data_IF_942674421998
#
_entry.id   IF_942674421998
#
_cell.length_a   1.000
_cell.length_b   1.000
_cell.length_c   1.000
_cell.angle_alpha   90.00
_cell.angle_beta   90.00
_cell.angle_gamma   90.00
#
_symmetry.space_group_name_H-M   'P 1'
#
loop_
_entity.id
_entity.type
_entity.pdbx_description
1 polymer ?
#
# COMPACT_ATOMS: atom_id res chain seq x y z
N UNK A 1 30.72 -2.76 -27.99
CA UNK A 1 29.56 -1.87 -28.04
C UNK A 1 28.87 -3.11 -26.49
N UNK A 2 29.01 -2.56 -25.76
CA UNK A 2 28.59 -3.27 -24.55
C UNK A 2 28.42 -2.59 -23.12
N UNK A 3 27.59 -1.11 -23.14
CA UNK A 3 27.57 -0.66 -21.81
C UNK A 3 26.00 -0.08 -21.66
N UNK A 4 25.28 -0.55 -23.04
CA UNK A 4 24.20 0.33 -22.57
C UNK A 4 23.13 -0.86 -21.77
N UNK A 5 22.82 -1.64 -21.61
CA UNK A 5 22.26 -2.67 -20.64
C UNK A 5 22.26 -2.71 -19.40
N UNK A 6 23.12 -1.93 -18.83
CA UNK A 6 23.95 -1.72 -17.52
C UNK A 6 22.81 -0.85 -16.66
N UNK A 7 22.39 0.50 -16.84
CA UNK A 7 21.45 1.41 -16.77
C UNK A 7 20.26 1.18 -16.44
N UNK A 8 19.37 -0.12 -17.48
CA UNK A 8 17.86 -0.23 -17.01
C UNK A 8 18.20 -1.21 -15.69
N UNK A 9 18.58 -1.95 -15.65
CA UNK A 9 18.59 -3.13 -14.24
C UNK A 9 19.10 -1.81 -12.92
N UNK A 10 19.86 -0.82 -12.89
CA UNK A 10 20.31 -0.12 -11.90
C UNK A 10 18.70 0.80 -11.53
N UNK A 11 18.21 1.29 -12.44
CA UNK A 11 17.09 2.12 -12.03
C UNK A 11 16.24 1.31 -11.91
N UNK A 12 15.39 0.17 -12.22
CA UNK A 12 14.43 -0.94 -11.79
C UNK A 12 15.00 -1.22 -10.17
N UNK A 13 16.36 -1.38 -9.62
CA UNK A 13 16.47 -1.54 -8.10
C UNK A 13 16.78 -0.36 -6.98
N UNK A 14 16.64 0.89 -7.92
CA UNK A 14 15.93 2.22 -7.10
C UNK A 14 14.56 2.31 -7.07
N UNK A 15 14.05 1.96 -8.19
CA UNK A 15 12.20 1.93 -7.98
C UNK A 15 11.91 0.81 -7.02
N UNK A 16 12.46 0.18 -7.25
CA UNK A 16 12.11 -1.03 -6.12
C UNK A 16 11.88 -0.94 -4.70
N UNK A 17 12.89 0.34 -4.26
CA UNK A 17 13.16 0.62 -2.53
C UNK A 17 12.16 1.99 -2.78
N UNK A 18 11.35 2.57 -3.53
CA UNK A 18 10.31 3.05 -2.82
C UNK A 18 8.63 2.98 -2.37
N UNK A 19 8.67 2.01 -3.12
CA UNK A 19 6.84 1.76 -2.17
C UNK A 19 7.54 0.57 -1.15
N UNK A 20 8.85 0.22 -1.22
CA UNK A 20 9.23 -0.44 0.48
C UNK A 20 9.22 0.67 1.08
N UNK A 21 10.18 1.59 1.18
CA UNK A 21 10.50 2.49 2.37
C UNK A 21 8.89 3.32 2.68
N UNK A 22 7.86 3.57 1.88
CA UNK A 22 6.55 3.98 1.97
C UNK A 22 5.65 3.44 2.79
N UNK A 23 5.62 1.64 2.24
CA UNK A 23 4.61 0.84 2.75
C UNK A 23 5.12 0.72 4.47
N UNK A 24 7.03 1.04 4.67
CA UNK A 24 7.10 1.41 6.64
C UNK A 24 6.70 1.94 6.72
N UNK A 25 6.52 3.39 6.46
CA UNK A 25 5.73 4.03 6.62
C UNK A 25 3.89 4.36 7.02
N UNK A 26 3.70 3.54 6.10
CA UNK A 26 2.51 3.45 6.62
C UNK A 26 2.11 2.50 7.82
N UNK A 27 2.64 1.22 7.62
CA UNK A 27 2.72 0.12 8.66
C UNK A 27 3.15 0.86 9.78
N UNK A 28 4.01 2.04 10.45
CA UNK A 28 3.92 2.56 11.32
C UNK A 28 2.50 3.47 11.83
N UNK A 29 1.73 3.81 11.45
CA UNK A 29 0.36 3.85 11.67
C UNK A 29 -0.55 3.10 11.60
N UNK A 30 -0.01 1.27 11.73
CA UNK A 30 -1.06 0.66 12.06
C UNK A 30 -1.88 0.42 13.49
N UNK A 31 -1.32 1.09 14.23
CA UNK A 31 -1.94 1.53 15.84
C UNK A 31 -3.18 2.36 15.55
N UNK A 32 -3.68 2.48 14.40
CA UNK A 32 -4.62 3.37 14.21
C UNK A 32 -5.87 2.16 13.49
N UNK A 33 -5.41 1.47 13.45
CA UNK A 33 -6.73 0.55 12.91
C UNK A 33 -5.91 0.09 11.53
N UNK A 34 -6.57 -1.10 10.70
CA UNK A 34 -5.77 -1.26 9.31
C UNK A 34 -6.59 -0.51 8.17
N UNK A 35 -8.45 -0.43 8.36
CA UNK A 35 -8.80 0.21 7.80
C UNK A 35 -8.44 1.46 7.47
N UNK A 36 -8.13 2.38 8.69
CA UNK A 36 -7.75 4.13 8.41
C UNK A 36 -6.39 3.82 7.99
N UNK A 37 -5.67 3.38 7.64
CA UNK A 37 -4.55 3.35 7.49
C UNK A 37 -4.66 3.22 5.72
N UNK A 38 -5.57 1.91 5.36
CA UNK A 38 -6.42 1.76 3.87
C UNK A 38 -6.46 3.17 3.79
N UNK A 39 -7.30 3.86 4.34
CA UNK A 39 -7.91 5.06 4.19
C UNK A 39 -6.94 6.25 3.77
N UNK A 40 -5.90 6.26 4.78
CA UNK A 40 -4.81 7.30 4.87
C UNK A 40 -4.37 7.25 3.11
N UNK A 41 -3.45 5.79 2.48
CA UNK A 41 -3.12 5.37 1.54
C UNK A 41 -3.96 6.23 0.29
N UNK A 42 -5.35 5.78 0.59
CA UNK A 42 -6.04 6.24 -0.67
C UNK A 42 -6.61 7.80 -0.82
N UNK A 43 -6.44 8.42 0.46
CA UNK A 43 -6.66 9.99 0.39
C UNK A 43 -5.55 10.33 0.11
N UNK A 44 -4.05 10.31 -0.03
CA UNK A 44 -2.38 10.54 -0.76
C UNK A 44 -3.13 10.20 -1.92
N UNK A 45 -3.21 9.03 -2.61
CA UNK A 45 -3.25 8.64 -3.71
C UNK A 45 -4.00 9.78 -4.54
N UNK A 46 -5.47 10.10 -3.98
CA UNK A 46 -6.28 11.46 -4.27
C UNK A 46 -5.49 12.46 -4.78
N UNK A 47 -4.64 13.29 -3.51
CA UNK A 47 -4.16 14.27 -3.21
C UNK A 47 -3.11 14.35 -4.19
N UNK A 48 -2.37 13.10 -4.49
CA UNK A 48 -1.14 13.32 -5.30
C UNK A 48 -1.37 12.87 -6.54
N UNK A 49 -2.51 12.68 -6.59
CA UNK A 49 -3.12 12.57 -8.58
C UNK A 49 -3.51 13.94 -8.86
N UNK A 50 -4.37 14.80 -7.94
CA UNK A 50 -4.85 16.04 -8.64
C UNK A 50 -3.24 17.01 -8.32
N UNK A 51 -2.79 17.25 -8.04
CA UNK A 51 -1.51 17.26 -7.38
C UNK A 51 -0.02 17.17 -9.30
N UNK A 52 -1.10 16.21 -10.44
CA UNK A 52 -0.18 15.46 -11.11
C UNK A 52 1.30 14.82 -11.00
N UNK A 53 1.36 14.53 -9.54
CA UNK A 53 2.44 13.77 -9.45
C UNK A 53 2.34 12.22 -9.61
N UNK A 54 2.21 11.76 -10.94
CA UNK A 54 1.90 10.88 -11.53
C UNK A 54 2.76 9.37 -10.86
N UNK A 55 4.18 9.80 -10.88
CA UNK A 55 4.68 8.53 -10.22
C UNK A 55 5.06 8.17 -9.16
N UNK A 56 5.06 9.20 -8.54
CA UNK A 56 4.18 8.66 -7.08
C UNK A 56 3.28 8.48 -6.59
N UNK A 57 2.13 8.61 -7.55
CA UNK A 57 0.35 8.25 -7.59
C UNK A 57 1.02 6.46 -7.85
N UNK A 58 1.63 6.20 -8.66
CA UNK A 58 1.92 4.91 -9.24
C UNK A 58 2.80 3.95 -8.21
N UNK A 59 3.80 4.79 -7.17
CA UNK A 59 4.39 4.49 -6.08
C UNK A 59 3.55 4.09 -5.17
N UNK A 60 2.27 4.87 -4.88
CA UNK A 60 1.11 4.43 -4.00
C UNK A 60 0.84 3.59 -4.11
N UNK A 61 -0.41 3.53 -5.61
CA UNK A 61 -0.76 2.31 -5.47
C UNK A 61 -0.16 0.59 -5.58
N UNK A 62 0.85 0.85 -6.07
CA UNK A 62 1.69 -0.37 -5.79
C UNK A 62 1.78 -0.61 -4.13
N UNK A 63 1.92 0.52 -3.03
CA UNK A 63 1.97 0.48 -1.64
C UNK A 63 0.10 -0.15 -1.06
N UNK A 64 -0.44 0.20 -2.03
CA UNK A 64 -2.31 -0.28 -1.53
C UNK A 64 -2.22 -1.52 -2.06
N UNK A 65 -1.75 -1.80 -2.74
CA UNK A 65 -1.69 -3.67 -3.56
C UNK A 65 -1.26 -4.28 -2.57
N UNK A 66 0.48 -3.70 -2.61
CA UNK A 66 0.71 -4.76 -1.34
C UNK A 66 0.30 -5.12 0.60
N UNK A 67 -0.49 -3.41 0.52
CA UNK A 67 -1.33 -3.56 1.60
C UNK A 67 -2.40 -4.11 2.19
N UNK A 68 -3.38 -4.52 0.97
CA UNK A 68 -4.76 -4.83 0.84
C UNK A 68 -4.33 -6.93 0.54
N UNK A 69 -3.02 -7.20 -0.02
CA UNK A 69 -2.55 -8.68 -0.01
C UNK A 69 -2.00 -9.06 0.99
N UNK A 70 -1.30 -8.23 2.34
CA UNK A 70 -1.17 -8.60 3.44
C UNK A 70 -1.91 -8.53 4.47
N UNK A 71 -3.03 -7.37 4.23
CA UNK A 71 -4.23 -7.35 5.20
C UNK A 71 -5.10 -8.75 4.55
N UNK A 72 -5.14 -9.87 4.66
CA UNK A 72 -6.30 -10.59 4.32
C UNK A 72 -7.60 -9.89 4.94
N UNK A 73 -8.57 -9.49 3.95
CA UNK A 73 -9.75 -8.55 4.72
C UNK A 73 -10.70 -9.99 5.32
N UNK A 74 -10.41 -9.84 6.41
CA UNK A 74 -11.37 -10.51 7.41
C UNK A 74 -12.81 -9.47 6.72
N UNK A 75 -13.79 -10.71 5.57
CA UNK A 75 -15.17 -10.27 6.15
C UNK A 75 -15.62 -10.41 7.33
N UNK A 76 -16.42 -9.58 8.24
CA UNK A 76 -17.55 -9.73 9.17
C UNK A 76 -17.17 -10.76 9.84
N UNK A 77 -16.42 -10.42 10.74
CA UNK A 77 -16.77 -11.25 12.14
C UNK A 77 -18.05 -10.95 12.81
N UNK A 78 -19.01 -10.58 11.50
CA UNK A 78 -20.35 -10.52 12.11
C UNK A 78 -21.20 -11.63 11.49
N UNK A 79 -21.37 -13.22 12.14
CA UNK A 79 -22.63 -13.18 12.66
C UNK A 79 -22.89 -14.67 13.70
N UNK A 80 -23.71 -14.46 14.63
CA UNK A 80 -24.29 -15.12 15.34
C UNK A 80 -23.55 -16.01 15.80
N UNK A 81 -22.92 -15.11 17.63
CA UNK A 81 -22.86 -16.33 18.88
C UNK A 81 -23.53 -15.35 19.61
N UNK A 82 -25.63 -15.49 19.00
CA UNK A 82 -26.56 -15.69 20.28
C UNK A 82 -26.79 -16.64 20.40
N UNK A 83 -25.83 -17.53 21.02
CA UNK A 83 -26.58 -18.75 21.30
C UNK A 83 -27.50 -18.24 23.28
N UNK A 84 -28.72 -18.29 22.71
CA UNK A 84 -29.61 -17.58 23.95
C UNK A 84 -29.67 -19.28 24.19
N UNK A 85 -29.17 -19.71 25.17
CA UNK A 85 -29.65 -20.97 26.02
C UNK A 85 -30.51 -20.30 27.37
N UNK A 86 -31.95 -20.11 27.10
CA UNK A 86 -32.54 -20.94 28.30
C UNK A 86 -34.32 -20.43 27.90
#
# INVERSE_FOLDING_TARGET
MSELISDGRKLIRLASKRPDQMMVAYRANLKRGGQNVRDMILEDIRRFSELGALAYVDDLKEVLLRFDELAPFHPSAARSAVTVAY
#
